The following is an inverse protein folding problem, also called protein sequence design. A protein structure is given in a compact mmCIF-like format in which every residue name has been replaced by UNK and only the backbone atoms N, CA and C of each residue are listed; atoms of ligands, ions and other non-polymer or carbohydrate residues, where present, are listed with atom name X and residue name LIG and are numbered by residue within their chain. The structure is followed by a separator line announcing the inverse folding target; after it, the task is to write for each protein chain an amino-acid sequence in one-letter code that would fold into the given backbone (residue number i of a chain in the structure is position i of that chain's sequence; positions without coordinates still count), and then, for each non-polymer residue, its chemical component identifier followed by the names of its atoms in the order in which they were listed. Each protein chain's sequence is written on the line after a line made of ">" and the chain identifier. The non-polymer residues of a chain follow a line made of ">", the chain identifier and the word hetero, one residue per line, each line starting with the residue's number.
data_IF_613877583689
#
_entry.id   IF_613877583689
#
_cell.length_a   1.000
_cell.length_b   1.000
_cell.length_c   1.000
_cell.angle_alpha   90.00
_cell.angle_beta   90.00
_cell.angle_gamma   90.00
#
_symmetry.space_group_name_H-M   'P 1'
#
loop_
_entity.id
_entity.type
_entity.pdbx_description
1 polymer ?
#
# COMPACT_ATOMS: atom_id res chain seq x y z
N UNK A 1 2.41 35.33 -7.68
CA UNK A 1 1.43 34.63 -7.03
C UNK A 1 2.51 33.76 -6.87
N UNK A 2 2.67 33.18 -5.63
CA UNK A 2 2.86 31.69 -5.16
C UNK A 2 2.69 30.82 -5.67
N UNK A 3 3.35 30.33 -6.75
CA UNK A 3 3.11 28.40 -7.22
C UNK A 3 3.14 27.21 -5.72
N UNK A 4 2.15 27.23 -5.70
CA UNK A 4 2.10 26.22 -4.55
C UNK A 4 2.92 24.85 -5.34
N UNK A 5 3.73 24.38 -4.38
CA UNK A 5 4.74 22.97 -5.00
C UNK A 5 3.63 21.99 -5.10
N UNK A 6 3.50 21.48 -5.98
CA UNK A 6 2.62 20.19 -5.91
C UNK A 6 3.22 19.10 -5.16
N UNK A 7 2.32 18.32 -4.64
CA UNK A 7 2.39 17.61 -3.10
C UNK A 7 3.00 16.21 -3.86
N UNK A 8 4.01 15.94 -3.69
CA UNK A 8 4.83 14.32 -3.91
C UNK A 8 4.35 13.66 -3.30
N UNK A 9 3.18 13.61 -2.36
CA UNK A 9 2.28 12.63 -1.57
C UNK A 9 1.55 12.74 -1.31
N UNK A 10 0.55 11.64 -1.27
CA UNK A 10 -0.61 11.31 -1.06
C UNK A 10 -0.98 10.54 0.55
N UNK A 11 -1.73 11.31 1.50
CA UNK A 11 -2.25 11.22 2.64
C UNK A 11 -3.88 10.78 2.88
N UNK A 12 -3.80 9.39 3.67
CA UNK A 12 -5.33 9.16 3.71
C UNK A 12 -5.08 8.56 4.76
N UNK A 13 -6.20 7.88 5.58
CA UNK A 13 -6.73 7.47 7.10
C UNK A 13 -7.70 6.79 6.96
N UNK A 14 -7.89 6.14 7.92
CA UNK A 14 -9.03 5.28 8.73
C UNK A 14 -9.21 4.82 10.21
N UNK A 15 -10.37 4.91 10.65
CA UNK A 15 -10.14 4.32 12.51
C UNK A 15 -10.76 3.19 12.61
N UNK A 16 -10.34 2.25 13.26
CA UNK A 16 -10.80 1.14 13.10
C UNK A 16 -11.13 0.72 14.61
N UNK A 17 -11.79 -0.04 15.30
CA UNK A 17 -12.63 -0.45 16.35
C UNK A 17 -11.94 -1.44 17.34
N UNK A 18 -10.78 -1.35 16.85
CA UNK A 18 -9.57 -3.00 17.14
C UNK A 18 -8.34 -2.41 17.74
N UNK A 19 -8.04 -3.02 19.33
CA UNK A 19 -6.37 -3.09 19.57
C UNK A 19 -5.65 -2.81 18.54
N UNK A 20 -4.82 -2.38 18.66
CA UNK A 20 -3.81 -1.84 17.62
C UNK A 20 -2.99 -2.83 17.00
N UNK A 21 -2.31 -3.81 17.95
CA UNK A 21 -2.42 -5.10 17.66
C UNK A 21 -2.85 -6.59 16.60
N UNK A 22 -4.10 -5.79 17.03
CA UNK A 22 -5.10 -6.87 16.07
C UNK A 22 -5.15 -5.61 14.60
N UNK A 23 -5.45 -4.60 14.58
CA UNK A 23 -5.26 -3.48 14.08
C UNK A 23 -4.09 -3.74 12.51
N UNK A 24 -2.74 -3.78 13.04
CA UNK A 24 -1.60 -4.32 12.37
C UNK A 24 -1.58 -5.10 11.90
N UNK A 25 -2.02 -6.89 13.01
CA UNK A 25 -1.74 -8.16 12.45
C UNK A 25 -3.06 -8.20 10.85
N UNK A 26 -4.44 -7.57 11.06
CA UNK A 26 -5.12 -7.43 10.24
C UNK A 26 -4.50 -7.04 8.79
N UNK A 27 -3.99 -6.03 8.80
CA UNK A 27 -3.72 -5.50 7.40
C UNK A 27 -2.21 -6.31 6.84
N UNK A 28 -1.24 -6.93 7.88
CA UNK A 28 -0.18 -7.99 7.29
C UNK A 28 -0.87 -9.04 6.61
N UNK A 29 -1.64 -9.99 7.75
CA UNK A 29 -1.61 -11.18 7.78
C UNK A 29 -3.00 -11.17 5.98
N UNK A 30 -3.39 -10.31 6.17
CA UNK A 30 -4.99 -10.48 5.30
C UNK A 30 -4.79 -9.37 4.27
N UNK A 31 -3.74 -9.15 3.75
CA UNK A 31 -3.24 -8.29 2.85
C UNK A 31 -4.14 -8.45 1.55
N UNK A 32 -4.04 -9.78 1.18
CA UNK A 32 -4.39 -9.86 -0.12
C UNK A 32 -5.87 -9.77 0.03
N UNK A 33 -7.24 -9.61 0.89
CA UNK A 33 -8.19 -9.30 0.83
C UNK A 33 -8.78 -7.79 0.63
N UNK A 34 -7.29 -7.27 0.93
CA UNK A 34 -7.28 -5.28 1.47
C UNK A 34 -7.08 -5.49 -0.99
N UNK A 35 -6.68 -5.81 -1.24
CA UNK A 35 -5.50 -5.39 -2.35
C UNK A 35 -6.58 -5.66 -3.66
N UNK A 36 -7.93 -5.21 -4.21
CA UNK A 36 -8.37 -5.88 -5.29
C UNK A 36 -7.71 -6.32 -6.69
N UNK A 37 -8.34 -7.55 -6.50
CA UNK A 37 -7.92 -8.21 -7.81
C UNK A 37 -7.58 -7.99 -9.67
N UNK A 38 -8.49 -6.65 -9.91
CA UNK A 38 -8.61 -5.87 -10.37
C UNK A 38 -7.19 -5.23 -10.81
N UNK A 39 -6.43 -5.35 -10.13
CA UNK A 39 -5.29 -4.38 -10.31
C UNK A 39 -4.35 -5.44 -10.42
N UNK A 40 -4.41 -5.74 -11.22
CA UNK A 40 -3.34 -7.23 -11.85
C UNK A 40 -2.37 -6.71 -13.01
N UNK A 41 -0.88 -6.92 -12.54
CA UNK A 41 0.15 -7.01 -13.19
C UNK A 41 0.60 -8.37 -14.06
N UNK A 42 -0.42 -9.07 -13.69
CA UNK A 42 0.32 -10.51 -14.39
C UNK A 42 -0.54 -10.63 -15.63
N UNK A 43 -0.12 -11.38 -16.68
CA UNK A 43 -1.20 -12.31 -17.78
C UNK A 43 -2.15 -12.65 -17.67
N UNK A 44 -2.23 -13.47 -16.03
CA UNK A 44 -3.14 -14.68 -15.76
C UNK A 44 -3.59 -13.81 -14.46
N UNK A 45 -5.00 -14.47 -14.23
CA UNK A 45 -5.83 -13.87 -13.03
C UNK A 45 -4.67 -14.21 -11.69
N UNK A 46 -4.91 -13.27 -10.98
CA UNK A 46 -4.12 -13.19 -9.67
C UNK A 46 -4.50 -14.23 -8.71
N UNK A 47 -4.18 -15.14 -8.01
CA UNK A 47 -4.35 -16.11 -7.35
C UNK A 47 -4.88 -15.53 -5.99
N UNK A 48 -3.31 -15.02 -5.10
CA UNK A 48 -3.28 -14.28 -4.30
C UNK A 48 -2.31 -13.05 -3.97
N UNK A 49 -2.25 -12.49 -3.52
CA UNK A 49 -1.29 -11.16 -2.83
C UNK A 49 -0.48 -11.68 -1.53
N UNK A 50 0.67 -11.66 -2.08
CA UNK A 50 1.33 -12.18 -0.62
C UNK A 50 2.35 -11.27 -0.14
N UNK A 51 2.13 -10.83 1.39
CA UNK A 51 3.11 -9.58 1.89
C UNK A 51 3.84 -10.85 2.65
N UNK A 52 5.51 -10.84 2.34
CA UNK A 52 6.32 -11.06 3.76
C UNK A 52 7.03 -10.67 4.72
N UNK A 53 6.18 -10.53 6.10
CA UNK A 53 6.21 -10.48 7.34
C UNK A 53 7.33 -9.71 7.75
N UNK A 54 8.73 -8.72 7.12
CA UNK A 54 9.73 -8.35 7.07
C UNK A 54 10.40 -7.39 6.68
N UNK A 55 11.29 -6.77 7.50
CA UNK A 55 12.36 -5.86 6.64
C UNK A 55 13.02 -6.75 5.41
N UNK A 56 13.40 -6.25 4.25
CA UNK A 56 13.25 -6.96 3.27
C UNK A 56 12.63 -7.99 2.51
N UNK A 57 11.73 -8.10 2.99
CA UNK A 57 10.41 -8.85 2.44
C UNK A 57 9.77 -8.29 1.16
N UNK A 58 9.21 -9.36 0.59
CA UNK A 58 8.44 -8.58 -0.88
C UNK A 58 7.05 -8.40 -0.56
N UNK A 59 6.64 -7.88 -1.46
CA UNK A 59 5.13 -8.21 -1.53
C UNK A 59 4.89 -8.32 -3.36
N UNK A 60 4.29 -9.49 -3.53
CA UNK A 60 4.03 -9.81 -4.72
C UNK A 60 2.79 -10.64 -5.12
N UNK A 61 2.03 -10.82 -6.24
CA UNK A 61 1.36 -11.17 -6.49
C UNK A 61 1.42 -12.25 -7.37
N UNK A 62 0.84 -13.80 -7.14
CA UNK A 62 0.97 -14.90 -7.78
C UNK A 62 -0.55 -15.27 -8.38
N UNK A 63 -0.25 -15.61 -9.45
CA UNK A 63 -0.88 -16.15 -10.66
C UNK A 63 -0.86 -17.50 -10.55
N UNK A 64 -3.07 -17.62 -11.12
CA UNK A 64 -3.24 -18.79 -11.23
C UNK A 64 -2.90 -20.12 -11.51
N UNK A 65 -1.49 -19.85 -12.46
CA UNK A 65 -0.19 -20.57 -13.09
C UNK A 65 1.03 -20.60 -12.61
N UNK A 66 1.28 -20.24 -11.63
CA UNK A 66 2.08 -19.90 -10.62
C UNK A 66 2.93 -18.83 -10.78
N UNK A 67 2.84 -17.71 -11.85
CA UNK A 67 3.48 -17.04 -12.14
C UNK A 67 3.50 -15.45 -10.71
N UNK A 68 4.81 -15.09 -11.10
CA UNK A 68 4.85 -13.98 -9.68
C UNK A 68 5.21 -12.89 -10.21
N UNK A 69 5.05 -11.79 -9.84
CA UNK A 69 5.12 -10.35 -10.22
C UNK A 69 5.38 -8.98 -8.66
N UNK A 70 6.46 -9.47 -8.42
CA UNK A 70 6.76 -8.24 -7.22
C UNK A 70 6.56 -7.07 -7.81
N UNK A 71 5.95 -6.14 -6.73
CA UNK A 71 5.63 -4.73 -7.15
C UNK A 71 5.91 -3.93 -5.70
N UNK A 72 6.28 -4.70 -4.53
CA UNK A 72 7.06 -3.95 -3.25
C UNK A 72 8.04 -4.90 -2.93
N UNK A 73 8.63 -3.99 -1.45
CA UNK A 73 9.71 -4.60 -1.23
C UNK A 73 9.19 -3.95 0.20
N UNK A 74 9.62 -4.75 1.07
CA UNK A 74 9.35 -4.19 2.80
C UNK A 74 10.48 -3.72 3.14
N UNK A 75 10.36 -2.00 3.16
CA UNK A 75 11.40 -1.52 4.01
C UNK A 75 11.73 -1.31 5.22
N UNK A 76 10.49 -1.67 5.77
CA UNK A 76 10.67 -1.37 7.63
C UNK A 76 9.18 -2.12 7.97
N UNK A 77 9.78 -2.70 9.15
CA UNK A 77 8.46 -3.53 9.72
C UNK A 77 8.63 -3.39 11.09
N UNK A 78 7.67 -2.65 11.64
CA UNK A 78 7.70 -2.51 12.99
C UNK A 78 6.74 -2.56 14.10
N UNK A 79 5.90 -3.99 13.73
CA UNK A 79 4.71 -4.35 14.62
C UNK A 79 4.92 -3.70 15.99
N UNK A 80 3.39 -3.09 16.90
CA UNK A 80 2.61 -2.65 16.08
C UNK A 80 1.81 -1.59 15.24
N UNK A 81 3.25 -0.77 15.55
CA UNK A 81 3.33 0.80 14.89
C UNK A 81 3.43 1.08 13.15
N UNK A 82 4.26 0.37 12.64
CA UNK A 82 4.21 1.14 11.66
C UNK A 82 5.22 -0.26 10.45
N UNK A 83 4.77 -0.05 9.04
CA UNK A 83 4.66 -0.83 7.70
C UNK A 83 5.35 0.18 6.81
N UNK A 84 6.72 0.24 6.13
CA UNK A 84 6.83 0.55 4.88
C UNK A 84 7.09 -0.33 3.73
N UNK A 85 7.13 0.01 2.90
CA UNK A 85 7.02 -1.07 1.54
C UNK A 85 7.36 0.18 0.32
N UNK A 86 8.28 0.26 -1.29
CA UNK A 86 8.67 0.65 -1.63
C UNK A 86 7.02 0.07 -3.09
N UNK A 87 7.40 1.09 -4.18
CA UNK A 87 6.00 1.28 -4.81
C UNK A 87 6.93 0.36 -6.08
N UNK A 88 6.79 -0.36 -6.68
CA UNK A 88 7.50 -0.83 -8.01
C UNK A 88 7.00 -1.10 -9.18
N UNK A 89 5.98 -0.14 -9.04
CA UNK A 89 5.20 0.40 -10.22
C UNK A 89 5.08 1.71 -10.70
N UNK A 90 5.29 1.33 -12.41
CA UNK A 90 5.96 3.04 -12.98
C UNK A 90 4.70 3.59 -13.33
N UNK A 91 4.69 4.60 -13.96
CA UNK A 91 3.93 5.57 -14.35
C UNK A 91 2.70 4.96 -15.19
N UNK A 92 3.24 3.93 -16.06
CA UNK A 92 2.44 3.60 -16.88
C UNK A 92 1.73 1.99 -16.38
N UNK A 93 1.84 2.03 -15.02
CA UNK A 93 1.32 0.70 -14.57
C UNK A 93 1.53 -0.65 -14.47
N UNK A 94 3.39 -0.74 -14.65
CA UNK A 94 4.04 -1.48 -15.00
C UNK A 94 5.16 -2.03 -13.89
N UNK A 95 5.80 -3.10 -13.69
CA UNK A 95 6.35 -3.56 -12.79
C UNK A 95 7.66 -2.49 -13.17
N UNK A 96 8.18 -1.94 -12.02
CA UNK A 96 9.48 -0.60 -12.47
C UNK A 96 10.68 -1.47 -12.15
N UNK A 97 11.30 -2.08 -12.72
CA UNK A 97 12.69 -2.82 -12.57
C UNK A 97 13.68 -1.90 -11.66
N UNK A 98 13.70 -0.46 -11.50
CA UNK A 98 14.73 0.59 -10.94
C UNK A 98 14.38 0.43 -9.58
N UNK A 99 15.01 -0.05 -8.20
CA UNK A 99 14.27 0.48 -7.20
C UNK A 99 14.89 2.10 -7.01
N UNK A 100 15.78 2.87 -7.47
CA UNK A 100 15.93 4.12 -7.39
C UNK A 100 14.57 4.85 -7.43
N UNK A 101 14.16 4.12 -8.49
CA UNK A 101 12.44 5.10 -9.33
C UNK A 101 11.18 4.65 -8.48
N UNK A 102 11.54 4.00 -7.20
CA UNK A 102 10.35 3.54 -6.49
C UNK A 102 10.23 4.70 -5.40
N UNK A 103 8.76 4.83 -5.32
CA UNK A 103 8.18 5.69 -4.30
C UNK A 103 7.74 5.05 -3.35
N UNK A 104 7.62 5.42 -2.02
CA UNK A 104 7.34 4.57 -0.36
C UNK A 104 6.30 5.12 -0.06
N UNK A 105 5.43 4.31 0.61
CA UNK A 105 3.97 3.92 1.35
C UNK A 105 4.50 3.33 2.71
N UNK A 106 4.01 4.45 3.53
CA UNK A 106 4.26 4.57 4.52
C UNK A 106 2.86 4.04 5.50
N UNK A 107 2.48 2.92 6.43
CA UNK A 107 1.15 2.60 6.78
C UNK A 107 1.19 2.92 8.33
N UNK A 108 1.07 3.96 8.90
CA UNK A 108 1.20 4.13 10.88
C UNK A 108 0.01 4.30 11.76
N UNK A 109 -0.05 2.91 12.36
CA UNK A 109 -1.05 2.60 13.43
C UNK A 109 -0.63 3.23 14.82
N UNK A 110 -1.40 4.30 15.45
CA UNK A 110 -1.56 4.93 16.42
C UNK A 110 -2.82 4.60 17.29
N UNK A 111 -2.50 4.14 18.59
CA UNK A 111 -4.00 3.52 19.40
C UNK A 111 -4.02 5.21 19.78
N UNK A 112 -5.93 5.18 19.61
CA UNK A 112 -6.87 6.55 20.22
C UNK A 112 -6.69 5.51 21.54
N UNK A 113 -7.46 5.00 21.88
CA UNK A 113 -7.83 4.08 23.02
C UNK A 113 -7.34 2.39 23.08
N UNK A 114 -7.41 1.72 24.06
CA UNK A 114 -7.36 0.10 24.11
C UNK A 114 -8.15 -0.23 23.00
N UNK A 115 -8.93 0.28 22.37
CA UNK A 115 -9.91 -0.85 21.69
C UNK A 115 -10.15 0.14 20.32
N UNK A 116 -9.64 1.54 19.73
CA UNK A 116 -9.37 2.13 18.58
C UNK A 116 -8.06 2.46 18.44
N UNK A 117 -8.30 2.14 16.62
CA UNK A 117 -6.55 2.64 16.57
C UNK A 117 -6.64 3.68 15.04
N UNK A 118 -6.55 4.44 15.34
CA UNK A 118 -5.80 5.23 13.29
C UNK A 118 -4.77 4.71 12.87
N UNK A 119 -5.60 4.60 11.62
CA UNK A 119 -4.66 3.97 10.46
C UNK A 119 -4.39 5.12 9.49
N UNK A 120 -2.80 5.56 9.33
CA UNK A 120 -2.78 6.75 8.29
C UNK A 120 -1.54 5.97 7.55
N UNK A 121 -2.41 6.03 5.92
CA UNK A 121 -1.46 5.66 5.12
C UNK A 121 -0.82 7.28 4.48
N UNK A 122 0.44 6.96 3.80
CA UNK A 122 0.74 8.10 3.25
C UNK A 122 1.93 7.20 2.20
N UNK A 123 1.67 7.39 0.65
CA UNK A 123 2.46 7.52 -0.16
C UNK A 123 3.33 8.62 -0.95
N UNK A 124 4.37 8.33 -0.74
CA UNK A 124 5.48 9.93 -0.69
C UNK A 124 6.55 9.39 -1.59
N UNK A 125 7.17 10.49 -2.22
CA UNK A 125 8.44 10.45 -3.22
C UNK A 125 7.70 10.03 -4.20
N UNK A 126 6.64 10.36 -4.81
CA UNK A 126 5.98 10.08 -5.89
C UNK A 126 6.33 10.70 -7.09
N UNK A 127 7.40 11.99 -7.04
CA UNK A 127 8.16 12.36 -8.14
C UNK A 127 9.08 11.57 -8.53
N UNK A 128 9.44 10.47 -7.46
CA UNK A 128 10.91 9.92 -8.08
C UNK A 128 10.49 8.65 -9.20
N UNK A 129 9.30 8.59 -9.58
CA UNK A 129 8.95 7.77 -10.95
C UNK A 129 9.30 8.31 -12.05
N UNK A 130 9.25 9.65 -12.18
CA UNK A 130 9.79 10.80 -13.09
C UNK A 130 9.02 11.48 -14.04
N UNK A 131 8.70 11.25 -15.30
CA UNK A 131 7.73 12.32 -16.11
C UNK A 131 6.12 11.57 -16.03
N UNK A 132 5.40 12.31 -15.58
CA UNK A 132 3.87 11.32 -15.80
C UNK A 132 3.68 10.90 -14.11
N UNK A 133 4.43 11.20 -13.12
CA UNK A 133 4.18 11.26 -11.65
C UNK A 133 2.87 11.16 -11.47
N UNK A 134 2.96 12.63 -11.93
CA UNK A 134 1.10 13.29 -11.37
C UNK A 134 0.05 12.40 -11.44
N UNK A 135 0.07 11.83 -12.68
CA UNK A 135 -1.01 10.53 -13.19
C UNK A 135 -1.21 9.77 -12.35
N UNK A 136 -0.23 9.44 -11.99
CA UNK A 136 0.29 8.08 -11.12
C UNK A 136 -0.28 8.61 -9.46
N UNK A 137 -0.24 9.47 -8.96
CA UNK A 137 -0.65 10.24 -7.69
C UNK A 137 -2.10 10.38 -7.84
N UNK A 138 -2.79 11.43 -8.80
CA UNK A 138 -4.35 10.97 -8.93
C UNK A 138 -4.88 9.88 -8.72
N UNK A 139 -4.36 8.49 -9.38
CA UNK A 139 -4.46 7.35 -9.34
C UNK A 139 -4.58 6.76 -8.26
N UNK A 140 -3.74 6.79 -7.04
CA UNK A 140 -3.69 6.72 -5.97
C UNK A 140 -4.45 6.90 -4.98
N UNK A 141 -4.81 8.36 -5.25
CA UNK A 141 -5.99 9.07 -4.39
C UNK A 141 -7.13 8.98 -4.45
N UNK A 142 -7.68 8.42 -5.53
CA UNK A 142 -8.54 8.14 -6.51
C UNK A 142 -9.25 7.06 -5.50
N UNK A 143 -11.07 7.08 -5.96
CA UNK A 143 -12.02 6.05 -5.04
C UNK A 143 -11.30 4.29 -5.12
N UNK A 144 -10.37 4.50 -6.31
CA UNK A 144 -10.19 3.21 -6.30
C UNK A 144 -8.53 2.72 -6.01
N UNK A 145 -8.41 3.96 -5.47
CA UNK A 145 -6.61 3.50 -5.20
C UNK A 145 -6.50 3.72 -3.45
N UNK A 146 -5.92 3.93 -2.86
CA UNK A 146 -5.60 3.88 -1.39
C UNK A 146 -6.97 4.06 -0.28
N UNK A 147 -8.15 5.02 -0.71
CA UNK A 147 -9.42 5.28 0.39
C UNK A 147 -10.21 3.77 -0.12
N UNK A 148 -9.94 3.10 -1.35
CA UNK A 148 -10.69 1.79 -1.13
C UNK A 148 -9.96 0.47 -0.55
N UNK A 149 -8.47 0.68 -0.33
CA UNK A 149 -7.61 -0.60 0.14
C UNK A 149 -8.19 -0.46 1.51
N UNK A 150 -8.07 1.14 2.59
CA UNK A 150 -8.25 1.61 3.75
C UNK A 150 -9.71 0.93 4.04
N UNK A 151 -11.07 1.12 3.35
CA UNK A 151 -12.43 0.88 3.05
C UNK A 151 -12.34 -0.87 3.66
N UNK A 152 -11.95 -1.42 2.37
CA UNK A 152 -11.50 -2.78 2.80
C UNK A 152 -10.91 -3.12 3.79
N UNK A 153 -9.82 -2.94 4.09
CA UNK A 153 -8.95 -2.97 5.42
C UNK A 153 -10.00 -2.81 6.38
N UNK A 154 -10.76 -1.66 6.77
CA UNK A 154 -11.64 -1.41 8.08
C UNK A 154 -12.55 -2.43 8.03
N UNK A 155 -13.28 -3.03 6.95
CA UNK A 155 -14.23 -3.80 7.08
C UNK A 155 -13.91 -5.09 7.32
N UNK A 156 -12.61 -5.53 7.37
CA UNK A 156 -12.19 -6.85 7.42
C UNK A 156 -11.86 -6.79 9.23
N UNK A 157 -11.39 -5.79 9.88
CA UNK A 157 -11.01 -5.42 11.04
C UNK A 157 -12.45 -5.61 11.61
N UNK A 158 -13.30 -5.41 10.92
CA UNK A 158 -14.91 -4.73 12.17
C UNK A 158 -15.73 -6.46 11.78
N UNK A 159 -14.83 -7.29 10.55
CA UNK A 159 -16.08 -8.28 10.63
C UNK A 159 -15.63 -9.46 11.60
#
# INVERSE_FOLDING_TARGET
>A
MTTEAQSTSVLTHVTVEAPVERAFRVFVEQFDKIKPREHNLLAVDVAETVLEPRAGGRIYDRGVDGSECQWAEVLAYDPPDRLVFSWLIDVTWRPEPDPSRASEVEVRFSAETPERTRVELEHKHLDRHGDGWEGMRDGVEGPDGWPLYLRRYADLVTG
#
